data_IF_302627632046
#
_entry.id   IF_302627632046
#
_cell.length_a   1.000
_cell.length_b   1.000
_cell.length_c   1.000
_cell.angle_alpha   90.00
_cell.angle_beta   90.00
_cell.angle_gamma   90.00
#
_symmetry.space_group_name_H-M   'P 1'
#
loop_
_entity.id
_entity.type
_entity.pdbx_description
1 polymer ?
#
# COMPACT_ATOMS: atom_id res chain seq x y z
N UNK A 1 4.85 1.44 -7.16
CA UNK A 1 4.86 -0.32 -6.56
C UNK A 1 5.76 -1.21 -7.94
N UNK A 2 5.32 -1.26 -9.13
CA UNK A 2 5.59 -1.77 -9.71
C UNK A 2 7.22 -1.11 -10.65
N UNK A 3 7.50 -0.36 -10.18
CA UNK A 3 9.04 0.65 -10.81
C UNK A 3 9.47 0.36 -9.84
N UNK A 4 9.69 0.17 -8.18
CA UNK A 4 10.41 -0.42 -7.20
C UNK A 4 10.89 -2.05 -7.56
N UNK A 5 10.05 -2.84 -8.04
CA UNK A 5 10.04 -4.35 -8.66
C UNK A 5 10.76 -4.52 -9.81
N UNK A 6 10.89 -3.29 -10.66
CA UNK A 6 11.68 -3.44 -11.90
C UNK A 6 12.97 -3.21 -11.57
N UNK A 7 13.29 -1.83 -10.83
CA UNK A 7 14.82 -1.62 -10.68
C UNK A 7 15.29 -2.52 -9.71
N UNK A 8 14.53 -3.77 -8.93
CA UNK A 8 15.02 -4.78 -7.54
C UNK A 8 15.39 -5.54 -9.12
N UNK A 9 14.65 -5.87 -9.91
CA UNK A 9 14.83 -6.97 -11.15
C UNK A 9 16.49 -6.70 -11.73
N UNK A 10 16.25 -5.41 -12.54
CA UNK A 10 17.08 -4.79 -13.16
C UNK A 10 18.66 -5.05 -12.54
N UNK A 11 18.49 -4.19 -10.71
CA UNK A 11 19.92 -4.29 -10.08
C UNK A 11 20.77 -5.61 -9.93
N UNK A 12 19.65 -6.77 -9.93
CA UNK A 12 20.04 -8.24 -10.14
C UNK A 12 20.56 -8.49 -11.78
N UNK A 13 20.80 -7.62 -12.47
CA UNK A 13 20.77 -8.31 -13.81
C UNK A 13 19.84 -9.06 -14.80
N UNK A 14 18.65 -9.46 -13.96
CA UNK A 14 17.35 -9.71 -14.42
C UNK A 14 17.06 -8.62 -15.33
N UNK A 15 17.01 -9.37 -16.85
CA UNK A 15 16.19 -8.27 -17.60
C UNK A 15 14.22 -8.71 -17.74
N UNK A 16 14.22 -7.55 -17.00
CA UNK A 16 12.53 -7.20 -16.90
C UNK A 16 11.43 -6.54 -17.92
N UNK A 17 10.67 -6.80 -18.22
CA UNK A 17 9.46 -5.68 -18.88
C UNK A 17 8.89 -5.29 -18.13
N UNK A 18 8.78 -4.31 -18.17
CA UNK A 18 7.83 -3.48 -17.17
C UNK A 18 6.27 -3.27 -17.61
N UNK A 19 6.18 -3.41 -18.54
CA UNK A 19 4.80 -3.74 -18.92
C UNK A 19 4.05 -4.63 -18.28
N UNK A 20 4.70 -5.98 -18.65
CA UNK A 20 4.67 -7.55 -18.07
C UNK A 20 4.59 -7.01 -16.35
N UNK A 21 5.75 -6.52 -15.79
CA UNK A 21 4.76 -6.54 -14.44
C UNK A 21 4.06 -5.63 -13.92
N UNK A 22 3.62 -4.46 -14.81
CA UNK A 22 2.67 -4.10 -14.12
C UNK A 22 1.30 -4.71 -14.41
N UNK A 23 1.12 -5.67 -15.22
CA UNK A 23 0.23 -6.60 -16.27
C UNK A 23 0.22 -7.96 -14.76
N UNK A 24 1.02 -8.13 -14.39
CA UNK A 24 1.39 -9.39 -13.08
C UNK A 24 0.58 -8.60 -11.99
N UNK A 25 0.72 -7.21 -11.54
CA UNK A 25 0.68 -6.68 -10.41
C UNK A 25 -1.11 -6.55 -10.40
N UNK A 26 -2.09 -5.77 -11.37
CA UNK A 26 -2.60 -5.84 -12.21
C UNK A 26 -3.49 -7.06 -11.89
N UNK A 27 -2.75 -7.96 -12.33
CA UNK A 27 -4.14 -9.06 -12.17
C UNK A 27 -4.19 -9.68 -11.01
N UNK A 28 -2.96 -9.88 -10.36
CA UNK A 28 -2.93 -10.17 -8.65
C UNK A 28 -3.44 -9.39 -8.49
N UNK A 29 -3.99 -8.51 -8.06
CA UNK A 29 -4.88 -7.54 -7.44
C UNK A 29 -6.30 -7.38 -7.19
N UNK A 30 -6.36 -7.85 -8.89
CA UNK A 30 -7.49 -7.79 -9.58
C UNK A 30 -8.17 -9.45 -8.11
N UNK A 31 -7.75 -10.43 -9.00
CA UNK A 31 -7.82 -12.05 -8.35
C UNK A 31 -7.74 -11.78 -6.52
N UNK A 32 -7.07 -10.45 -6.05
CA UNK A 32 -7.21 -10.80 -4.78
C UNK A 32 -8.14 -9.83 -4.00
N UNK A 33 -8.77 -8.92 -5.13
CA UNK A 33 -9.97 -8.03 -4.68
C UNK A 33 -11.51 -9.48 -5.06
N UNK A 34 -11.46 -10.01 -5.90
CA UNK A 34 -12.50 -10.83 -6.19
C UNK A 34 -12.59 -12.21 -5.71
N UNK A 35 -11.74 -12.76 -5.30
CA UNK A 35 -11.71 -13.81 -4.16
C UNK A 35 -13.17 -13.72 -3.08
N UNK A 36 -13.40 -15.17 -3.55
CA UNK A 36 -15.00 -15.62 -2.69
C UNK A 36 -14.28 -15.44 -0.97
N UNK A 37 -13.46 -16.12 -1.00
CA UNK A 37 -13.11 -15.66 0.97
C UNK A 37 -11.68 -14.82 1.18
N UNK A 38 -12.43 -13.82 1.79
CA UNK A 38 -11.54 -12.83 2.77
C UNK A 38 -10.99 -11.96 1.61
N UNK A 39 -11.81 -11.47 0.50
CA UNK A 39 -11.37 -10.58 -0.51
C UNK A 39 -10.79 -9.50 -0.15
N UNK A 40 -9.83 -9.21 -0.90
CA UNK A 40 -8.75 -7.71 -0.56
C UNK A 40 -9.82 -6.24 -0.47
N UNK A 41 -10.74 -6.08 0.44
CA UNK A 41 -11.72 -5.10 0.05
C UNK A 41 -11.03 -4.17 1.29
N UNK A 42 -10.71 -2.83 1.44
CA UNK A 42 -10.41 -1.77 2.29
C UNK A 42 -11.99 -2.03 3.08
N UNK A 43 -11.52 -2.00 4.42
CA UNK A 43 -13.07 -1.60 5.76
C UNK A 43 -13.70 -0.60 4.86
N UNK A 44 -15.03 0.04 5.88
CA UNK A 44 -15.39 0.79 5.79
C UNK A 44 -14.96 1.93 5.76
N UNK A 45 -14.07 1.96 7.16
CA UNK A 45 -13.59 3.11 7.96
C UNK A 45 -12.10 2.96 7.54
N UNK A 46 -11.60 2.40 6.28
CA UNK A 46 -10.24 2.22 6.35
C UNK A 46 -9.47 3.55 5.46
N UNK A 47 -7.97 3.64 6.22
CA UNK A 47 -8.04 5.12 5.25
C UNK A 47 -6.54 4.21 4.14
N UNK A 48 -6.74 4.75 3.26
CA UNK A 48 -6.24 4.75 1.87
C UNK A 48 -4.91 5.12 2.23
N UNK A 49 -3.94 5.00 2.10
CA UNK A 49 -2.51 5.47 2.39
C UNK A 49 -1.76 5.57 0.73
N UNK A 50 -1.87 6.29 -0.30
CA UNK A 50 -0.17 6.23 -1.32
C UNK A 50 0.75 6.20 -0.97
N UNK A 51 1.62 5.26 -1.06
CA UNK A 51 2.83 5.24 -0.77
C UNK A 51 3.62 5.71 -1.90
N UNK A 52 3.35 5.97 -3.26
CA UNK A 52 4.14 5.81 -4.12
C UNK A 52 5.05 7.11 -3.68
N UNK A 53 6.50 6.93 -4.28
CA UNK A 53 7.27 8.08 -4.39
C UNK A 53 7.73 8.37 -2.76
N UNK A 54 6.88 7.91 -2.24
CA UNK A 54 7.61 8.42 -0.76
C UNK A 54 8.62 7.44 -0.10
N UNK A 55 9.44 8.43 0.46
CA UNK A 55 10.23 7.42 1.28
C UNK A 55 9.56 6.97 2.18
N UNK A 56 10.31 5.57 3.45
CA UNK A 56 9.94 4.69 4.58
C UNK A 56 9.81 5.72 5.29
N UNK A 57 10.41 6.58 6.04
CA UNK A 57 9.67 7.78 7.24
C UNK A 57 8.91 8.20 7.25
N UNK A 58 8.54 9.21 5.39
CA UNK A 58 7.35 9.65 5.25
C UNK A 58 6.15 8.89 5.58
N UNK A 59 6.53 7.84 4.97
CA UNK A 59 5.37 7.13 5.15
C UNK A 59 5.33 6.46 6.41
N UNK A 60 5.81 6.32 7.79
CA UNK A 60 5.89 6.06 8.82
C UNK A 60 5.34 6.98 9.23
N UNK A 61 5.88 8.26 9.52
CA UNK A 61 4.86 9.84 9.69
C UNK A 61 3.48 9.81 9.16
N UNK A 62 3.09 9.22 8.01
CA UNK A 62 1.82 9.90 7.59
C UNK A 62 0.89 8.52 8.72
N UNK A 63 1.18 7.67 8.57
CA UNK A 63 0.44 6.37 9.79
C UNK A 63 0.79 7.04 10.95
N UNK A 64 1.48 7.17 11.29
CA UNK A 64 1.26 8.02 13.11
C UNK A 64 0.40 9.13 12.85
N UNK A 65 0.22 9.89 12.13
CA UNK A 65 -0.54 10.84 12.22
C UNK A 65 -1.60 10.27 12.04
N UNK A 66 -2.24 9.80 11.40
CA UNK A 66 -3.40 8.89 11.20
C UNK A 66 -4.21 8.17 12.49
N UNK A 67 -2.96 7.96 12.99
CA UNK A 67 -2.86 7.17 14.65
C UNK A 67 -3.27 8.40 15.24
N UNK A 68 -2.66 9.25 15.57
CA UNK A 68 -3.21 10.15 16.86
C UNK A 68 -4.16 10.80 16.09
N UNK A 69 -4.56 11.11 15.18
CA UNK A 69 -5.92 12.11 14.55
C UNK A 69 -7.01 10.94 15.02
N UNK A 70 -7.11 9.92 14.76
CA UNK A 70 -7.90 8.81 15.25
C UNK A 70 -7.91 8.92 17.07
N UNK A 71 -6.78 7.95 17.15
CA UNK A 71 -6.96 7.54 18.43
C UNK A 71 -7.02 8.46 19.65
N UNK A 72 -6.02 10.46 19.52
CA UNK A 72 -5.58 11.01 20.40
C UNK A 72 -7.27 11.78 20.43
N UNK A 73 -8.02 11.85 19.75
CA UNK A 73 -8.81 12.25 20.37
C UNK A 73 -10.22 11.84 21.03
N UNK A 74 -9.88 10.13 21.45
CA UNK A 74 -10.46 9.13 22.08
C UNK A 74 -10.34 9.22 23.61
N UNK A 75 -9.18 10.17 23.60
CA UNK A 75 -8.46 10.30 25.21
C UNK A 75 -9.16 11.79 25.91
N UNK A 76 -8.48 12.66 25.00
CA UNK A 76 -9.87 14.07 25.63
C UNK A 76 -10.97 14.38 26.02
N UNK A 77 -11.89 12.87 25.53
CA UNK A 77 -13.09 13.27 26.04
C UNK A 77 -14.12 12.62 27.10
N UNK A 78 -12.85 11.94 27.97
CA UNK A 78 -13.58 11.48 28.99
C UNK A 78 -12.76 12.01 30.95
N UNK A 79 -11.80 13.19 30.32
CA UNK A 79 -11.74 14.22 31.56
C UNK A 79 -12.23 15.72 32.25
#
# INVERSE_FOLDING_TARGET
>A
RAGRRYRELISKGIQANFEDIIGEIKERDRIDSTREVAPLKPAEDAVIIKTDGLSLDEVVERVYKIYIERIGFVKDRNS
#
